data_IF_143176751858
#
_entry.id   IF_143176751858
#
_cell.length_a   1.000
_cell.length_b   1.000
_cell.length_c   1.000
_cell.angle_alpha   90.00
_cell.angle_beta   90.00
_cell.angle_gamma   90.00
#
_symmetry.space_group_name_H-M   'P 1'
#
loop_
_entity.id
_entity.type
_entity.pdbx_description
1 polymer ?
#
# COMPACT_ATOMS: atom_id res chain seq x y z
N UNK A 1 10.42 1.51 -13.56
CA UNK A 1 8.98 1.93 -13.45
C UNK A 1 7.48 0.63 -13.98
N UNK A 2 6.69 0.89 -13.31
CA UNK A 2 5.59 0.76 -13.36
C UNK A 2 4.76 1.60 -15.17
N UNK A 3 4.62 0.98 -16.04
CA UNK A 3 4.14 1.55 -17.12
C UNK A 3 3.06 2.27 -17.52
N UNK A 4 2.07 1.11 -16.99
CA UNK A 4 0.84 1.56 -16.58
C UNK A 4 0.00 0.98 -15.85
N UNK A 5 -1.26 1.74 -15.83
CA UNK A 5 -2.51 1.02 -14.69
C UNK A 5 -3.06 -0.58 -14.38
N UNK A 6 -2.85 -1.27 -15.59
CA UNK A 6 -3.09 -2.36 -15.55
C UNK A 6 -1.80 -3.45 -15.36
N UNK A 7 -0.77 -2.61 -15.37
CA UNK A 7 0.10 -3.32 -14.52
C UNK A 7 0.21 -3.95 -13.19
N UNK A 8 0.93 -5.07 -13.45
CA UNK A 8 1.10 -5.78 -11.70
C UNK A 8 1.92 -5.17 -10.70
N UNK A 9 1.04 -4.55 -9.67
CA UNK A 9 1.90 -3.73 -8.21
C UNK A 9 3.19 -4.65 -8.16
N UNK A 10 4.55 -3.82 -7.53
CA UNK A 10 4.95 -4.25 -6.48
C UNK A 10 4.37 -4.67 -5.40
N UNK A 11 4.44 -6.03 -4.70
CA UNK A 11 3.72 -5.92 -3.60
C UNK A 11 4.59 -5.59 -2.21
N UNK A 12 3.57 -4.83 -1.30
CA UNK A 12 4.31 -4.35 0.06
C UNK A 12 4.18 -5.65 1.08
N UNK A 13 5.67 -5.94 1.29
CA UNK A 13 5.63 -6.84 2.24
C UNK A 13 5.58 -6.89 3.56
N UNK A 14 4.58 -7.67 4.41
CA UNK A 14 4.05 -7.35 5.73
C UNK A 14 2.64 -8.94 5.38
N UNK A 15 1.41 -8.32 6.61
CA UNK A 15 0.67 -9.51 6.32
C UNK A 15 -0.29 -8.88 6.81
N UNK A 16 -1.41 -8.86 6.36
CA UNK A 16 -3.04 -8.48 6.44
C UNK A 16 -3.98 -9.55 7.15
N UNK A 17 -5.06 -9.18 8.20
CA UNK A 17 -6.38 -10.01 8.45
C UNK A 17 -7.14 -9.35 8.72
N UNK A 18 -8.45 -9.89 8.77
CA UNK A 18 -9.89 -9.43 9.18
C UNK A 18 -10.27 -10.05 10.60
N UNK A 19 -10.23 -8.23 10.75
CA UNK A 19 -10.31 -7.98 12.46
C UNK A 19 -11.99 -7.64 13.01
N UNK A 20 -12.96 -7.97 12.02
CA UNK A 20 -14.27 -7.89 12.14
C UNK A 20 -14.84 -7.26 10.92
N UNK A 21 -16.22 -7.56 11.05
CA UNK A 21 -16.85 -7.09 9.33
C UNK A 21 -16.97 -6.17 9.22
N UNK A 22 -16.21 -5.77 7.92
CA UNK A 22 -15.47 -4.61 7.13
C UNK A 22 -14.48 -3.68 7.66
N UNK A 23 -13.95 -4.78 8.56
CA UNK A 23 -12.71 -3.89 9.39
C UNK A 23 -11.15 -4.69 9.03
N UNK A 24 -9.86 -4.40 8.45
CA UNK A 24 -8.70 -5.46 8.33
C UNK A 24 -7.62 -4.60 8.42
N UNK A 25 -7.06 -5.23 9.08
CA UNK A 25 -5.60 -4.31 9.19
C UNK A 25 -4.62 -5.39 8.27
N UNK A 26 -3.83 -4.12 8.02
CA UNK A 26 -2.24 -4.52 7.45
C UNK A 26 -1.57 -3.71 7.54
N UNK A 27 -0.79 -4.77 8.59
CA UNK A 27 0.30 -4.43 9.07
C UNK A 27 2.29 -5.19 8.09
N UNK A 28 2.83 -3.62 7.89
CA UNK A 28 3.53 -3.71 7.05
C UNK A 28 5.15 -4.24 7.80
N UNK A 29 5.78 -5.01 7.25
CA UNK A 29 7.16 -5.34 7.92
C UNK A 29 7.98 -4.41 8.31
N UNK A 30 8.25 -4.51 9.61
CA UNK A 30 9.76 -3.48 10.09
C UNK A 30 10.78 -4.40 10.37
N UNK A 31 11.17 -5.17 9.63
CA UNK A 31 12.65 -5.67 9.13
C UNK A 31 13.02 -4.30 8.33
N UNK A 32 14.58 -3.81 8.61
CA UNK A 32 15.11 -2.42 8.11
C UNK A 32 15.03 -2.07 6.85
N UNK A 33 15.29 -3.70 5.79
CA UNK A 33 15.24 -3.79 4.01
C UNK A 33 14.19 -3.66 3.68
N UNK A 34 13.09 -4.28 4.76
CA UNK A 34 11.96 -4.63 3.63
C UNK A 34 11.33 -3.04 4.27
N UNK A 35 11.06 -2.59 5.27
CA UNK A 35 10.77 -1.32 5.67
C UNK A 35 11.03 -0.35 4.76
N UNK A 36 12.32 -0.14 4.64
CA UNK A 36 12.81 0.55 3.51
C UNK A 36 12.17 0.61 1.86
N UNK A 37 12.54 -0.59 1.40
CA UNK A 37 11.83 -0.73 0.32
C UNK A 37 10.57 -1.00 -0.07
N UNK A 38 9.59 -1.27 1.23
CA UNK A 38 7.97 -0.63 1.40
C UNK A 38 8.15 0.82 1.39
N UNK A 39 8.53 1.65 2.33
CA UNK A 39 8.55 2.97 2.28
C UNK A 39 8.75 3.71 0.49
N UNK A 40 10.02 3.24 0.19
CA UNK A 40 10.24 3.63 -1.24
C UNK A 40 8.92 3.36 -2.30
N UNK A 41 8.31 2.13 -2.50
CA UNK A 41 7.34 2.05 -3.29
C UNK A 41 6.72 3.09 -2.87
N UNK A 42 5.90 3.40 -1.60
CA UNK A 42 4.91 3.86 -1.00
C UNK A 42 5.17 5.38 -1.91
N UNK A 43 6.42 5.64 -1.92
CA UNK A 43 6.82 7.42 -2.25
C UNK A 43 6.60 7.30 -3.53
N UNK A 44 7.40 6.23 -4.35
CA UNK A 44 7.57 6.49 -5.98
C UNK A 44 6.38 5.63 -6.85
N UNK A 45 5.73 5.10 -6.34
CA UNK A 45 4.34 4.50 -7.04
C UNK A 45 3.33 5.67 -7.02
N UNK A 46 2.41 5.52 -8.06
CA UNK A 46 1.47 6.88 -7.99
C UNK A 46 0.36 6.15 -7.72
N UNK A 47 0.17 4.63 -7.59
CA UNK A 47 -0.79 4.21 -7.46
C UNK A 47 -0.81 2.96 -6.18
N UNK A 48 -1.50 2.69 -5.66
CA UNK A 48 -1.90 1.62 -4.60
C UNK A 48 -3.46 0.73 -4.77
N UNK A 49 -2.87 -0.54 -5.05
CA UNK A 49 -3.52 -1.49 -5.45
C UNK A 49 -3.67 -2.25 -4.27
N UNK A 50 -5.27 -2.63 -4.00
CA UNK A 50 -5.66 -3.35 -2.66
C UNK A 50 -6.45 -4.34 -3.21
N UNK A 51 -5.89 -5.63 -3.31
CA UNK A 51 -6.83 -6.72 -3.36
C UNK A 51 -7.61 -6.97 -2.71
N UNK A 52 -8.65 -7.89 -2.93
CA UNK A 52 -10.01 -7.90 -1.78
C UNK A 52 -10.74 -9.30 -2.31
N UNK A 53 -11.38 -9.87 -1.28
CA UNK A 53 -12.05 -11.12 -1.64
C UNK A 53 -13.37 -10.71 -1.16
N UNK A 54 -14.70 -10.73 -1.84
CA UNK A 54 -16.10 -10.47 -1.18
C UNK A 54 -16.68 -12.00 -0.55
N UNK A 55 -17.56 -11.72 -0.40
CA UNK A 55 -18.30 -12.94 0.90
C UNK A 55 -18.89 -13.62 -0.11
N UNK A 56 -19.01 -13.82 -1.02
CA UNK A 56 -19.40 -14.79 -2.36
C UNK A 56 -18.49 -14.93 -3.24
N UNK A 57 -17.18 -14.73 -2.62
CA UNK A 57 -15.69 -15.47 -2.85
C UNK A 57 -15.42 -15.06 -4.02
N UNK A 58 -15.97 -13.98 -5.08
CA UNK A 58 -15.30 -13.23 -5.98
C UNK A 58 -14.19 -12.41 -5.45
N UNK A 59 -13.38 -12.03 -6.08
CA UNK A 59 -11.80 -11.24 -5.86
C UNK A 59 -12.19 -10.00 -6.96
N UNK A 60 -11.62 -8.82 -6.20
CA UNK A 60 -11.76 -7.42 -6.58
C UNK A 60 -10.28 -7.03 -6.75
N UNK A 61 -10.19 -6.05 -7.53
CA UNK A 61 -9.13 -4.81 -6.88
C UNK A 61 -9.61 -3.72 -6.70
N UNK A 62 -9.00 -3.20 -5.82
CA UNK A 62 -9.57 -1.14 -4.85
C UNK A 62 -8.07 -0.84 -6.04
N UNK A 63 -7.78 -0.18 -6.88
CA UNK A 63 -6.74 0.78 -7.33
C UNK A 63 -7.28 1.97 -7.08
N UNK A 64 -6.24 3.20 -6.40
CA UNK A 64 -5.89 4.09 -5.50
C UNK A 64 -4.84 5.03 -6.25
N UNK A 65 -5.13 6.17 -7.34
CA UNK A 65 -4.93 7.06 -7.81
C UNK A 65 -4.17 7.94 -6.54
N UNK A 66 -3.04 7.90 -5.80
CA UNK A 66 -2.76 9.36 -5.00
C UNK A 66 -3.12 10.73 -5.10
N UNK A 67 -2.58 10.61 -6.59
CA UNK A 67 -2.38 12.33 -7.67
C UNK A 67 -1.88 13.22 -6.59
N UNK A 68 -1.36 14.38 -6.87
CA UNK A 68 -0.81 15.69 -5.84
C UNK A 68 -1.19 15.07 -4.55
N UNK A 69 -2.73 15.21 -4.05
CA UNK A 69 -3.11 15.28 -2.17
C UNK A 69 -2.15 14.09 -1.69
N UNK A 70 -2.22 12.73 -2.07
CA UNK A 70 -1.91 11.71 -1.34
C UNK A 70 -0.25 11.18 -1.93
N UNK A 71 -0.14 11.76 -2.65
CA UNK A 71 1.58 12.06 -2.76
C UNK A 71 2.48 12.80 -1.48
N UNK A 72 1.60 13.80 -1.74
CA UNK A 72 1.97 15.29 -0.04
C UNK A 72 1.75 14.25 0.82
N UNK A 73 0.95 13.40 1.23
CA UNK A 73 0.35 13.01 2.85
C UNK A 73 1.43 11.82 2.52
N UNK A 74 2.00 10.85 1.95
CA UNK A 74 2.74 9.85 1.96
C UNK A 74 4.42 10.40 2.15
N UNK A 75 4.42 11.62 1.59
CA UNK A 75 6.10 12.30 2.01
C UNK A 75 5.61 12.86 3.38
N UNK A 76 4.67 13.74 3.77
CA UNK A 76 4.99 14.05 5.21
C UNK A 76 4.90 12.93 6.01
N UNK A 77 4.35 12.07 5.98
CA UNK A 77 4.36 10.60 6.70
C UNK A 77 5.61 10.07 6.95
N UNK A 78 6.15 10.34 5.97
CA UNK A 78 7.43 9.41 5.93
C UNK A 78 8.58 10.59 6.22
N UNK A 79 8.39 11.72 6.36
CA UNK A 79 9.37 12.80 6.58
C UNK A 79 9.33 12.80 8.37
N UNK A 80 8.30 12.77 9.36
CA UNK A 80 7.74 12.95 10.14
C UNK A 80 8.31 11.65 10.99
N UNK A 81 8.05 10.22 10.45
CA UNK A 81 8.89 9.14 10.82
C UNK A 81 9.69 8.61 10.59
N UNK A 82 10.92 9.71 9.87
CA UNK A 82 12.28 9.74 10.08
C UNK A 82 13.03 10.93 11.02
N UNK A 83 12.34 11.66 11.28
CA UNK A 83 12.86 12.47 12.52
C UNK A 83 12.23 12.29 14.04
N UNK A 84 11.49 10.77 14.11
CA UNK A 84 12.44 10.30 15.29
C UNK A 84 12.94 9.39 15.06
#
# INVERSE_FOLDING_TARGET
>A
MKTTEEARGDALIGASVKVADGFFWVALSNIPDERERNLTLLQERGWIDLPMLYENRKRAILTLEKGTPGTRAVERAVTAWRAE
#
